data_IF_728541704628
#
_entry.id   IF_728541704628
#
_cell.length_a   1.000
_cell.length_b   1.000
_cell.length_c   1.000
_cell.angle_alpha   90.00
_cell.angle_beta   90.00
_cell.angle_gamma   90.00
#
_symmetry.space_group_name_H-M   'P 1'
#
loop_
_entity.id
_entity.type
_entity.pdbx_description
1 polymer ?
#
# COMPACT_ATOMS: atom_id res chain seq x y z
N UNK A 1 7.32 20.54 -55.19
CA UNK A 1 7.31 19.43 -54.45
C UNK A 1 7.95 19.93 -52.86
N UNK A 2 6.71 20.03 -52.49
CA UNK A 2 6.80 20.31 -50.51
C UNK A 2 7.29 19.08 -50.00
N UNK A 3 8.75 18.87 -49.55
CA UNK A 3 8.90 17.99 -48.82
C UNK A 3 8.52 18.41 -47.34
N UNK A 4 7.22 17.17 -46.74
CA UNK A 4 6.33 17.13 -45.65
C UNK A 4 7.51 16.50 -44.37
N UNK A 5 8.86 17.46 -43.48
CA UNK A 5 9.01 17.05 -42.37
C UNK A 5 8.01 16.41 -41.31
N UNK A 6 7.92 14.75 -41.16
CA UNK A 6 7.17 14.28 -40.39
C UNK A 6 7.87 14.14 -38.99
N UNK A 7 8.13 15.30 -38.00
CA UNK A 7 8.28 15.34 -36.93
C UNK A 7 7.64 14.21 -35.97
N UNK A 8 8.33 13.13 -36.04
CA UNK A 8 7.66 12.30 -34.72
C UNK A 8 8.01 13.16 -33.10
N UNK A 9 7.04 12.81 -31.97
CA UNK A 9 7.31 13.50 -31.25
C UNK A 9 8.28 12.95 -30.34
N UNK A 10 9.72 13.97 -29.88
CA UNK A 10 10.44 13.65 -28.94
C UNK A 10 10.23 12.62 -27.76
N UNK A 11 10.34 11.80 -27.21
CA UNK A 11 9.66 11.54 -25.99
C UNK A 11 10.36 12.17 -24.89
N UNK A 12 9.45 12.57 -24.17
CA UNK A 12 10.09 13.39 -22.48
C UNK A 12 11.14 12.84 -21.60
N UNK A 13 12.30 13.40 -21.74
CA UNK A 13 13.83 12.94 -21.34
C UNK A 13 13.42 12.51 -19.69
N UNK A 14 14.07 11.67 -19.24
CA UNK A 14 14.06 11.34 -17.83
C UNK A 14 14.70 12.07 -17.42
N UNK A 15 14.09 12.77 -15.95
CA UNK A 15 14.81 13.55 -15.44
C UNK A 15 16.09 12.98 -14.85
N UNK A 16 16.91 13.78 -13.89
CA UNK A 16 18.16 13.11 -13.40
C UNK A 16 17.66 12.32 -12.28
N UNK A 17 17.12 13.04 -11.69
CA UNK A 17 16.77 12.42 -10.17
C UNK A 17 15.93 10.86 -10.77
N UNK A 18 15.01 10.91 -11.32
CA UNK A 18 14.51 9.38 -12.18
C UNK A 18 15.44 8.28 -12.87
N UNK A 19 16.48 8.67 -12.91
CA UNK A 19 17.81 8.01 -13.64
C UNK A 19 18.36 7.42 -12.32
N UNK A 20 18.20 8.12 -11.05
CA UNK A 20 19.36 7.93 -10.38
C UNK A 20 18.42 6.89 -9.57
N UNK A 21 17.30 7.10 -9.44
CA UNK A 21 15.86 6.22 -8.52
C UNK A 21 15.89 4.87 -9.35
N UNK A 22 15.92 4.96 -11.07
CA UNK A 22 16.08 3.75 -11.77
C UNK A 22 17.15 3.09 -11.69
N UNK A 23 18.00 3.52 -11.14
CA UNK A 23 19.68 3.12 -10.92
C UNK A 23 19.67 2.52 -9.88
N UNK A 24 19.41 2.96 -8.62
CA UNK A 24 19.34 2.21 -7.47
C UNK A 24 18.56 0.70 -7.29
N UNK A 25 17.40 0.95 -7.77
CA UNK A 25 16.31 -0.34 -7.69
C UNK A 25 16.82 -1.17 -8.58
N UNK A 26 17.69 -1.11 -9.73
CA UNK A 26 17.84 -1.90 -10.54
C UNK A 26 19.37 -2.96 -9.63
N UNK A 27 20.08 -1.76 -9.01
CA UNK A 27 21.07 -2.72 -7.95
C UNK A 27 20.81 -3.28 -7.60
N UNK A 28 19.36 -3.06 -6.70
CA UNK A 28 18.59 -3.33 -5.25
C UNK A 28 18.38 -4.97 -5.75
N UNK A 29 17.62 -4.52 -6.86
CA UNK A 29 17.36 -6.19 -7.41
C UNK A 29 18.52 -7.29 -7.71
N UNK A 30 19.11 -6.59 -8.37
CA UNK A 30 20.83 -7.46 -8.59
C UNK A 30 21.30 -7.88 -7.30
N UNK A 31 21.06 -7.48 -6.09
CA UNK A 31 21.41 -7.95 -4.42
C UNK A 31 20.47 -8.57 -4.35
N UNK A 32 19.43 -8.57 -4.16
CA UNK A 32 17.88 -9.27 -3.79
C UNK A 32 18.28 -10.70 -4.30
N UNK A 33 18.18 -10.94 -5.67
CA UNK A 33 18.33 -12.03 -6.19
C UNK A 33 19.57 -12.76 -5.69
N UNK A 34 20.70 -12.02 -5.62
CA UNK A 34 21.78 -13.32 -4.77
C UNK A 34 21.69 -13.46 -3.00
N UNK A 35 20.53 -12.69 -2.52
CA UNK A 35 20.10 -13.56 -1.45
C UNK A 35 19.72 -14.78 -1.09
N UNK A 36 20.94 -14.75 0.07
CA UNK A 36 20.03 -16.74 0.04
C UNK A 36 19.02 -17.11 1.09
N UNK A 37 18.21 -17.65 0.47
CA UNK A 37 16.78 -17.83 0.87
C UNK A 37 17.37 -18.56 2.21
N UNK A 38 18.24 -19.87 2.48
CA UNK A 38 18.14 -20.42 3.60
C UNK A 38 18.76 -19.66 4.59
N UNK A 39 19.61 -18.36 4.58
CA UNK A 39 19.89 -17.22 5.98
C UNK A 39 18.39 -17.04 6.51
N UNK A 40 17.88 -16.32 5.48
CA UNK A 40 16.26 -15.61 5.68
C UNK A 40 15.02 -16.69 6.53
N UNK A 41 15.61 -18.18 6.04
CA UNK A 41 14.60 -18.70 6.58
C UNK A 41 15.52 -19.53 8.03
N UNK A 42 16.68 -19.49 8.47
CA UNK A 42 17.01 -19.73 9.65
C UNK A 42 16.83 -18.03 10.34
N UNK A 43 16.53 -17.10 9.87
CA UNK A 43 16.25 -15.89 10.54
C UNK A 43 14.42 -16.58 10.94
N UNK A 44 13.69 -16.55 9.97
CA UNK A 44 12.24 -17.11 10.30
C UNK A 44 12.16 -18.28 11.08
N UNK A 45 12.95 -19.19 11.07
CA UNK A 45 12.59 -20.09 12.27
C UNK A 45 12.96 -20.00 14.00
N UNK A 46 14.28 -19.17 13.98
CA UNK A 46 14.31 -18.54 15.15
C UNK A 46 13.38 -17.94 15.46
N UNK A 47 12.68 -16.73 14.66
CA UNK A 47 11.71 -15.99 15.18
C UNK A 47 10.45 -16.90 15.95
N UNK A 48 10.58 -17.58 14.80
CA UNK A 48 8.80 -18.60 15.41
C UNK A 48 7.97 -18.16 14.86
N UNK A 49 7.49 -18.99 13.89
CA UNK A 49 5.76 -18.16 13.49
C UNK A 49 5.09 -19.25 13.51
N UNK A 50 3.81 -18.87 13.94
CA UNK A 50 2.06 -19.57 13.34
C UNK A 50 1.17 -18.91 13.11
N UNK A 51 0.51 -19.16 11.79
CA UNK A 51 -0.67 -18.14 11.49
C UNK A 51 -1.79 -18.96 12.67
N UNK A 52 -2.65 -17.89 13.84
CA UNK A 52 -3.87 -18.72 13.86
C UNK A 52 -4.94 -18.45 13.52
N UNK A 53 -5.12 -17.64 11.98
CA UNK A 53 -6.40 -17.90 11.08
C UNK A 53 -7.12 -16.90 11.79
N UNK A 54 -6.82 -16.11 12.86
CA UNK A 54 -7.32 -15.02 13.36
C UNK A 54 -8.38 -13.96 12.56
N UNK A 55 -7.86 -13.11 11.53
CA UNK A 55 -8.28 -12.62 10.26
C UNK A 55 -7.99 -11.16 11.29
N UNK A 56 -7.11 -10.97 12.23
CA UNK A 56 -6.97 -9.47 12.47
C UNK A 56 -6.27 -8.60 11.75
N UNK A 57 -5.13 -9.10 10.85
CA UNK A 57 -4.89 -8.30 9.80
C UNK A 57 -5.23 -7.82 8.54
N UNK A 58 -6.90 -8.30 8.34
CA UNK A 58 -7.79 -7.65 7.81
C UNK A 58 -8.82 -6.94 7.89
N UNK A 59 -8.69 -6.72 9.29
CA UNK A 59 -9.89 -6.00 9.99
C UNK A 59 -9.06 -4.77 10.55
N UNK A 60 -10.06 -3.37 10.03
CA UNK A 60 -9.30 -2.08 10.59
C UNK A 60 -8.91 -1.95 11.89
N UNK A 61 -9.78 -2.30 12.49
CA UNK A 61 -9.99 -2.46 14.24
C UNK A 61 -8.54 -3.05 14.58
N UNK A 62 -7.96 -3.59 14.25
CA UNK A 62 -6.40 -4.27 14.80
C UNK A 62 -5.38 -3.48 13.74
N UNK A 63 -5.53 -2.43 12.98
CA UNK A 63 -4.48 -1.82 12.41
C UNK A 63 -4.45 -1.21 11.36
N UNK A 64 -3.74 -0.94 10.84
CA UNK A 64 -3.50 -1.01 9.36
C UNK A 64 -3.55 -2.34 8.47
N UNK A 65 -4.61 -2.00 8.19
CA UNK A 65 -4.98 -3.51 6.97
C UNK A 65 -4.89 -3.29 5.22
N UNK A 66 -3.94 -2.26 5.03
CA UNK A 66 -4.04 -1.68 3.59
C UNK A 66 -2.70 -2.87 2.52
N UNK A 67 -3.39 -3.30 1.54
CA UNK A 67 -2.71 -4.42 0.93
C UNK A 67 -2.29 -3.66 -0.41
N UNK A 68 -1.37 -3.68 -0.95
CA UNK A 68 -0.51 -2.88 -2.09
C UNK A 68 -0.44 -4.21 -3.39
N UNK A 69 -1.12 -3.84 -4.27
CA UNK A 69 -1.21 -5.10 -5.32
C UNK A 69 -0.29 -4.82 -6.76
N UNK A 70 0.37 -5.46 -7.16
CA UNK A 70 0.48 -6.03 -8.43
C UNK A 70 0.05 -5.71 -9.24
N UNK A 71 -0.19 -5.50 -10.86
CA UNK A 71 -1.03 -6.12 -11.80
C UNK A 71 -1.28 -6.94 -11.86
N UNK A 72 -0.41 -8.04 -11.90
CA UNK A 72 -0.39 -9.90 -11.97
C UNK A 72 -1.23 -10.30 -11.15
N UNK A 73 -1.64 -9.59 -9.78
CA UNK A 73 -2.36 -10.12 -8.48
C UNK A 73 -3.51 -9.59 -8.38
N UNK A 74 -4.20 -8.31 -8.84
CA UNK A 74 -5.10 -8.10 -9.49
C UNK A 74 -5.81 -9.26 -10.58
N UNK A 75 -5.28 -9.45 -11.67
CA UNK A 75 -5.26 -10.47 -12.95
C UNK A 75 -5.95 -11.89 -11.95
N UNK A 76 -4.89 -12.33 -11.57
CA UNK A 76 -5.05 -13.45 -10.25
C UNK A 76 -6.39 -13.84 -9.83
N UNK A 77 -6.70 -12.48 -9.13
CA UNK A 77 -7.77 -12.18 -7.73
C UNK A 77 -9.70 -12.25 -9.13
N UNK A 78 -8.94 -11.29 -10.15
CA UNK A 78 -10.09 -11.24 -11.16
C UNK A 78 -10.69 -12.33 -11.81
N UNK A 79 -9.40 -13.21 -11.78
CA UNK A 79 -9.63 -14.72 -12.78
C UNK A 79 -10.70 -16.11 -11.55
N UNK A 80 -9.71 -15.67 -10.67
CA UNK A 80 -10.50 -16.68 -9.48
C UNK A 80 -12.06 -16.07 -8.84
N UNK A 81 -12.22 -15.00 -9.19
CA UNK A 81 -13.83 -13.77 -8.65
C UNK A 81 -14.53 -13.70 -9.35
N UNK A 82 -14.17 -13.53 -10.54
CA UNK A 82 -15.35 -12.96 -11.57
C UNK A 82 -15.33 -11.47 -11.41
N UNK A 83 -14.80 -11.13 -10.78
CA UNK A 83 -15.06 -8.94 -9.92
C UNK A 83 -14.07 -8.46 -11.21
N UNK A 84 -14.64 -7.11 -11.38
CA UNK A 84 -13.96 -6.00 -12.35
C UNK A 84 -12.35 -5.90 -11.75
N UNK A 85 -11.95 -5.12 -12.52
CA UNK A 85 -10.34 -4.55 -11.80
C UNK A 85 -10.40 -3.46 -10.45
N UNK A 86 -11.64 -2.95 -11.23
CA UNK A 86 -12.20 -1.62 -9.88
C UNK A 86 -13.20 -2.14 -9.20
N UNK A 87 -13.52 -3.15 -9.21
CA UNK A 87 -13.96 -3.86 -7.54
C UNK A 87 -12.91 -4.33 -6.85
N UNK A 88 -12.04 -5.20 -7.34
CA UNK A 88 -10.96 -5.66 -6.59
C UNK A 88 -9.66 -4.59 -5.93
N UNK A 89 -9.62 -3.87 -6.83
CA UNK A 89 -8.60 -2.30 -6.36
C UNK A 89 -8.98 -1.20 -7.06
N UNK A 90 -8.48 -0.79 -5.76
CA UNK A 90 -8.65 1.57 -6.13
C UNK A 90 -6.89 1.73 -5.96
N UNK A 91 -7.42 3.33 -6.60
CA UNK A 91 -6.04 3.81 -6.21
C UNK A 91 -5.25 3.75 -4.86
N UNK A 92 -4.22 3.48 -4.97
CA UNK A 92 -2.93 3.54 -3.47
C UNK A 92 -3.11 5.22 -3.29
N UNK A 93 -3.80 5.44 -2.24
CA UNK A 93 -3.78 6.93 -1.78
C UNK A 93 -3.87 7.00 -0.50
N UNK A 94 -2.72 7.95 0.21
CA UNK A 94 -2.43 7.81 1.61
C UNK A 94 -3.76 7.95 2.05
N UNK A 95 -3.82 7.85 3.73
CA UNK A 95 -4.91 7.53 4.82
C UNK A 95 -4.67 9.21 5.25
N UNK A 96 -5.89 9.76 5.37
CA UNK A 96 -5.38 10.74 6.64
C UNK A 96 -5.87 9.89 7.75
N UNK A 97 -5.42 10.15 8.63
CA UNK A 97 -5.54 9.75 10.34
C UNK A 97 -6.80 10.25 10.39
N UNK A 98 -7.49 8.81 10.93
CA UNK A 98 -8.78 8.93 11.29
C UNK A 98 -8.49 9.34 13.05
N UNK A 99 -8.78 10.05 13.82
CA UNK A 99 -8.42 9.48 15.24
C UNK A 99 -10.00 8.64 15.51
N UNK A 100 -9.20 8.01 15.94
CA UNK A 100 -10.51 6.56 17.23
C UNK A 100 -11.33 7.16 17.59
N UNK A 101 -12.35 6.64 16.28
CA UNK A 101 -13.79 6.96 17.35
C UNK A 101 -13.70 6.10 18.51
N UNK A 102 -14.09 6.94 19.53
CA UNK A 102 -13.84 5.91 20.94
C UNK A 102 -15.08 6.11 21.41
N UNK A 103 -15.00 4.53 21.01
CA UNK A 103 -16.44 3.38 20.77
C UNK A 103 -15.99 3.60 22.25
N UNK A 104 -17.36 3.94 22.89
CA UNK A 104 -17.65 4.13 24.45
C UNK A 104 -17.37 2.83 24.80
N UNK A 105 -16.25 2.94 26.35
CA UNK A 105 -15.97 2.27 26.68
C UNK A 105 -17.66 1.90 27.88
N UNK A 106 -18.16 0.27 27.62
CA UNK A 106 -18.47 -0.14 28.05
C UNK A 106 -17.18 -1.24 29.73
N UNK A 107 -17.38 -0.76 31.13
CA UNK A 107 -17.08 -1.01 31.97
C UNK A 107 -16.58 -2.55 32.34
N UNK A 108 -15.12 -2.65 32.75
CA UNK A 108 -14.60 -3.56 33.61
C UNK A 108 -13.58 -4.19 33.78
N UNK A 109 -12.64 -3.65 34.58
CA UNK A 109 -11.94 -4.24 35.68
C UNK A 109 -10.70 -3.90 36.02
N UNK A 110 -10.54 -3.10 37.46
CA UNK A 110 -9.72 -2.72 37.86
C UNK A 110 -8.22 -3.31 37.62
N UNK A 111 -6.78 -2.87 37.52
CA UNK A 111 -6.06 -3.38 38.10
C UNK A 111 -4.76 -1.81 38.42
N UNK A 112 -5.22 -1.45 39.57
CA UNK A 112 -4.13 -0.59 40.20
C UNK A 112 -2.30 -0.20 39.21
N UNK A 113 -1.77 0.52 39.00
CA UNK A 113 -0.36 0.89 39.28
C UNK A 113 -0.11 2.16 38.97
N UNK A 114 -0.23 3.00 40.24
CA UNK A 114 0.42 4.64 39.58
C UNK A 114 2.38 4.27 39.42
N UNK A 115 2.89 5.17 38.65
CA UNK A 115 4.05 6.08 39.09
C UNK A 115 3.45 7.05 38.44
N UNK A 116 3.88 8.72 38.81
CA UNK A 116 4.24 9.63 38.88
C UNK A 116 4.71 10.53 37.29
N UNK A 117 3.98 11.25 37.15
CA UNK A 117 4.10 13.00 37.06
C UNK A 117 5.23 13.76 36.05
N UNK A 118 4.54 14.21 34.95
CA UNK A 118 5.50 15.78 34.80
C UNK A 118 4.61 16.07 33.88
N UNK A 119 3.40 16.99 33.88
CA UNK A 119 2.65 17.59 32.82
C UNK A 119 3.63 19.42 33.08
N UNK A 120 3.48 19.56 31.32
CA UNK A 120 3.25 21.30 31.28
C UNK A 120 2.20 21.57 30.45
N UNK A 121 1.30 22.24 31.49
CA UNK A 121 -0.08 23.46 31.13
C UNK A 121 0.33 23.84 29.51
N UNK A 122 -0.18 23.57 28.84
CA UNK A 122 -0.42 24.34 27.18
C UNK A 122 -1.58 24.81 27.14
N UNK A 123 -1.77 26.18 26.96
CA UNK A 123 -3.23 27.04 27.67
C UNK A 123 -4.03 26.52 26.12
N UNK A 124 -5.31 26.41 26.98
CA UNK A 124 -6.77 26.34 25.50
C UNK A 124 -6.22 27.27 24.51
N UNK A 125 -6.50 26.38 23.38
CA UNK A 125 -6.52 27.48 21.62
C UNK A 125 -6.88 26.53 20.70
N UNK A 126 -8.03 26.00 20.77
CA UNK A 126 -9.21 26.06 19.28
C UNK A 126 -8.62 24.91 18.98
N UNK A 127 -9.86 24.21 19.16
CA UNK A 127 -10.29 22.95 18.92
C UNK A 127 -11.15 23.04 17.06
N UNK A 128 -10.09 23.62 16.42
CA UNK A 128 -10.53 24.08 14.97
C UNK A 128 -10.76 22.52 14.40
N UNK A 129 -11.87 21.63 14.26
CA UNK A 129 -12.58 20.69 13.90
C UNK A 129 -12.19 20.49 12.57
N UNK A 130 -11.03 19.69 12.33
CA UNK A 130 -10.15 19.40 11.11
C UNK A 130 -10.86 18.71 10.00
N UNK A 131 -11.59 19.48 9.33
CA UNK A 131 -12.11 18.43 7.67
C UNK A 131 -11.32 17.58 7.05
N UNK A 132 -11.84 16.25 7.36
CA UNK A 132 -10.99 15.10 6.49
C UNK A 132 -10.53 15.90 5.34
N UNK A 133 -11.64 16.01 4.43
CA UNK A 133 -10.81 16.98 3.01
C UNK A 133 -10.06 17.14 2.80
N UNK A 134 -9.28 18.25 3.71
CA UNK A 134 -8.57 19.35 3.41
C UNK A 134 -7.00 18.73 4.27
N UNK A 135 -7.03 17.56 4.93
CA UNK A 135 -5.36 16.68 4.85
C UNK A 135 -5.58 16.27 3.98
N UNK A 136 -7.01 15.33 3.44
CA UNK A 136 -6.17 14.76 2.43
C UNK A 136 -5.85 15.64 1.45
N UNK A 137 -6.13 16.45 0.77
CA UNK A 137 -5.77 17.42 -0.26
C UNK A 137 -4.22 17.98 -0.06
N UNK A 138 -4.07 18.28 1.25
CA UNK A 138 -2.48 19.01 1.68
C UNK A 138 -1.61 17.47 1.09
N UNK A 139 -1.68 16.15 1.75
CA UNK A 139 -1.05 15.64 1.15
C UNK A 139 -0.82 14.90 -0.50
N UNK A 140 -2.25 15.19 -0.92
CA UNK A 140 -2.37 15.04 -2.80
C UNK A 140 -1.68 16.33 -3.51
N UNK A 141 -1.46 17.10 -2.89
CA UNK A 141 -1.23 18.73 -3.62
C UNK A 141 -0.18 18.03 -4.39
N UNK A 142 1.01 17.92 -4.37
CA UNK A 142 2.09 17.26 -5.07
C UNK A 142 1.44 16.49 -6.48
N UNK A 143 0.47 15.43 -5.92
CA UNK A 143 -0.10 14.80 -7.02
C UNK A 143 -1.09 14.80 -8.20
N UNK A 144 -1.73 16.39 -7.82
CA UNK A 144 -2.25 17.14 -8.94
C UNK A 144 -2.28 17.79 -9.61
N UNK A 145 -2.38 17.20 -11.36
CA UNK A 145 -2.36 18.00 -12.38
C UNK A 145 -3.11 19.07 -12.86
N UNK A 146 -2.86 19.44 -14.07
CA UNK A 146 -3.63 20.64 -14.50
C UNK A 146 -4.96 20.94 -14.36
N UNK A 147 -5.49 19.57 -14.85
CA UNK A 147 -6.79 19.04 -15.09
C UNK A 147 -7.58 19.08 -13.91
N UNK A 148 -6.58 18.88 -12.85
CA UNK A 148 -7.66 18.24 -11.19
C UNK A 148 -8.03 17.15 -10.97
N UNK A 149 -6.82 16.36 -11.80
CA UNK A 149 -6.76 14.99 -11.80
C UNK A 149 -5.85 14.20 -10.84
N UNK A 150 -5.68 13.05 -9.80
CA UNK A 150 -5.14 12.86 -9.06
C UNK A 150 -4.58 11.65 -9.48
N UNK A 151 -3.11 12.14 -9.14
CA UNK A 151 -2.76 10.20 -9.55
C UNK A 151 -1.53 9.70 -8.56
N UNK A 152 -2.20 8.22 -8.87
CA UNK A 152 -1.71 7.44 -7.69
C UNK A 152 -0.26 6.69 -8.31
N UNK A 153 0.56 6.04 -7.61
CA UNK A 153 1.45 5.56 -7.73
C UNK A 153 0.85 3.66 -7.02
N UNK A 154 0.43 3.11 -8.45
CA UNK A 154 -0.08 1.47 -8.15
C UNK A 154 -1.56 1.83 -7.46
N UNK A 155 -1.96 0.12 -7.05
CA UNK A 155 -2.82 -0.17 -6.57
C UNK A 155 -3.25 -0.95 -5.30
N UNK A 156 -4.34 -0.31 -4.62
CA UNK A 156 -4.42 -1.01 -3.66
C UNK A 156 -5.67 -1.84 -3.57
N UNK A 157 -5.97 -2.82 -2.77
CA UNK A 157 -6.85 -4.05 -2.55
C UNK A 157 -7.85 -2.75 -2.05
N UNK A 158 -9.29 -3.20 -2.32
CA UNK A 158 -10.82 -2.23 -1.96
C UNK A 158 -11.02 -3.04 -0.46
N UNK A 159 -11.28 -1.77 0.08
CA UNK A 159 -11.72 -1.98 1.25
C UNK A 159 -13.52 -2.23 1.73
N UNK A 160 -13.79 -2.59 2.49
CA UNK A 160 -15.41 -2.59 2.96
C UNK A 160 -16.01 -1.22 3.58
N UNK A 161 -16.58 -0.50 3.43
CA UNK A 161 -17.35 0.69 4.44
C UNK A 161 -16.42 0.46 5.80
N UNK A 162 -16.66 -0.60 6.59
CA UNK A 162 -16.30 -0.44 7.25
C UNK A 162 -14.68 -0.75 8.16
N UNK A 163 -14.07 -0.23 6.56
CA UNK A 163 -12.32 -0.41 6.58
C UNK A 163 -11.81 -2.00 6.72
N UNK A 164 -12.82 -2.90 6.81
CA UNK A 164 -12.33 -4.23 6.61
C UNK A 164 -11.49 -4.53 5.08
N UNK A 165 -10.83 -5.75 4.76
CA UNK A 165 -10.28 -6.37 3.77
C UNK A 165 -11.99 -6.62 3.02
N UNK A 166 -12.07 -6.43 1.53
CA UNK A 166 -13.16 -6.84 0.38
C UNK A 166 -13.05 -8.42 0.80
N UNK A 167 -12.50 -8.86 1.03
CA UNK A 167 -12.38 -10.44 0.98
C UNK A 167 -12.74 -11.15 2.50
N UNK A 168 -12.30 -10.13 3.08
CA UNK A 168 -12.81 -11.04 4.38
C UNK A 168 -14.17 -11.44 4.96
N UNK A 169 -14.21 -13.22 5.17
CA UNK A 169 -16.13 -13.50 5.89
C UNK A 169 -15.83 -12.88 7.25
N UNK A 170 -17.01 -12.46 7.78
CA UNK A 170 -17.33 -11.75 9.19
C UNK A 170 -17.95 -12.94 9.87
N UNK A 171 -18.41 -13.79 9.23
CA UNK A 171 -18.74 -15.15 9.78
C UNK A 171 -17.95 -16.40 10.58
N UNK A 172 -16.76 -16.19 9.52
CA UNK A 172 -15.80 -17.12 10.08
C UNK A 172 -14.66 -16.77 10.42
N UNK A 173 -14.03 -15.10 9.97
CA UNK A 173 -13.25 -14.66 10.11
C UNK A 173 -11.73 -15.01 8.84
N UNK A 174 -12.13 -15.91 8.14
CA UNK A 174 -11.29 -16.27 6.94
C UNK A 174 -11.54 -15.67 5.33
N UNK A 175 -10.74 -15.70 4.87
CA UNK A 175 -10.05 -14.95 3.30
C UNK A 175 -11.43 -15.65 2.63
N UNK A 176 -12.32 -15.20 1.88
CA UNK A 176 -13.09 -16.31 1.13
C UNK A 176 -11.68 -16.18 -0.49
N UNK A 177 -10.79 -15.56 -0.73
CA UNK A 177 -10.08 -15.96 -1.70
C UNK A 177 -8.45 -16.05 -1.29
N UNK A 178 -8.33 -17.61 -0.39
CA UNK A 178 -7.47 -17.88 0.38
C UNK A 178 -6.29 -17.99 -0.52
N UNK A 179 -6.83 -19.46 -1.56
CA UNK A 179 -6.05 -19.72 -2.55
C UNK A 179 -4.89 -18.79 -3.62
N UNK A 180 -5.77 -17.56 -3.75
CA UNK A 180 -5.19 -16.21 -4.54
C UNK A 180 -4.93 -15.00 -4.16
N UNK A 181 -4.40 -15.52 -2.73
CA UNK A 181 -4.20 -14.33 -1.62
C UNK A 181 -3.08 -13.25 -2.41
N UNK A 182 -3.12 -12.30 -2.09
CA UNK A 182 -1.92 -11.61 -2.85
C UNK A 182 -0.61 -11.49 -1.89
N UNK A 183 0.43 -11.44 -2.48
CA UNK A 183 1.70 -11.58 -2.20
C UNK A 183 2.42 -11.47 -0.45
N UNK A 184 1.76 -9.97 -0.52
CA UNK A 184 1.81 -9.31 0.91
C UNK A 184 1.03 -10.46 2.11
N UNK A 185 -0.37 -10.63 1.32
CA UNK A 185 -0.90 -11.46 2.53
C UNK A 185 -0.43 -12.74 2.77
N UNK A 186 0.02 -13.39 2.07
CA UNK A 186 1.06 -14.87 2.05
C UNK A 186 1.91 -14.87 2.75
N UNK A 187 3.03 -13.59 2.70
CA UNK A 187 4.12 -13.80 3.50
C UNK A 187 3.86 -12.62 4.55
N UNK A 188 3.09 -12.52 5.16
CA UNK A 188 2.96 -11.44 6.56
C UNK A 188 3.12 -12.55 7.45
N UNK A 189 3.76 -12.28 8.91
CA UNK A 189 4.42 -11.04 9.48
C UNK A 189 5.36 -10.64 8.75
N UNK A 190 5.95 -11.14 7.89
CA UNK A 190 7.50 -11.15 7.40
C UNK A 190 7.54 -10.01 5.65
N UNK A 191 8.93 -9.32 5.84
CA UNK A 191 8.93 -8.37 5.48
C UNK A 191 10.07 -8.22 4.69
N UNK A 192 10.76 -7.39 3.28
CA UNK A 192 12.02 -7.67 3.15
C UNK A 192 12.46 -5.94 2.44
N UNK A 193 13.17 -4.77 3.14
CA UNK A 193 13.11 -3.60 3.23
C UNK A 193 14.79 -3.25 3.32
N UNK A 194 15.26 -2.45 1.88
CA UNK A 194 17.01 -2.60 1.72
C UNK A 194 17.28 -3.67 2.62
N UNK A 195 17.22 -4.82 1.87
CA UNK A 195 17.78 -6.07 1.26
C UNK A 195 17.69 -6.23 3.08
N UNK A 196 17.16 -6.89 3.76
CA UNK A 196 16.82 -7.29 5.39
C UNK A 196 15.35 -7.45 5.26
N UNK A 197 15.47 -8.19 6.72
CA UNK A 197 14.46 -9.43 7.33
C UNK A 197 13.98 -8.37 8.08
N UNK A 198 12.82 -7.80 7.93
CA UNK A 198 11.76 -7.00 9.15
C UNK A 198 10.85 -8.24 9.82
N UNK A 199 9.41 -7.55 10.43
CA UNK A 199 8.56 -8.44 11.37
C UNK A 199 7.47 -7.30 11.27
N UNK A 200 6.17 -7.29 10.52
CA UNK A 200 4.87 -6.44 11.38
C UNK A 200 4.31 -7.14 12.73
N UNK A 201 3.81 -5.82 13.60
CA UNK A 201 2.84 -6.84 14.36
C UNK A 201 2.33 -8.02 14.45
N UNK A 202 2.04 -9.32 15.03
CA UNK A 202 1.25 -10.55 14.66
C UNK A 202 1.48 -11.19 15.85
N UNK A 203 0.14 -12.04 16.59
CA UNK A 203 -0.11 -12.25 17.68
C UNK A 203 0.20 -14.30 17.37
N UNK A 204 0.98 -14.47 15.86
CA UNK A 204 1.32 -15.81 15.95
C UNK A 204 3.30 -16.06 15.91
N UNK A 205 3.58 -14.95 16.35
CA UNK A 205 4.92 -14.84 16.80
C UNK A 205 4.92 -16.07 18.21
N UNK A 206 6.70 -16.58 17.97
CA UNK A 206 6.80 -17.72 18.67
C UNK A 206 5.78 -18.60 18.52
N UNK A 207 5.36 -19.31 17.44
CA UNK A 207 4.97 -20.30 17.36
C UNK A 207 5.88 -21.04 16.72
N UNK A 208 5.28 -22.65 16.84
CA UNK A 208 6.44 -23.56 16.14
C UNK A 208 6.22 -23.12 14.37
N UNK A 209 7.20 -23.28 13.71
CA UNK A 209 7.75 -23.45 12.29
C UNK A 209 8.62 -24.22 11.86
N UNK A 210 8.46 -25.21 11.02
CA UNK A 210 9.51 -26.00 10.62
C UNK A 210 10.61 -25.56 9.57
N UNK A 211 11.69 -25.94 9.88
CA UNK A 211 12.62 -25.73 8.49
C UNK A 211 12.20 -25.65 7.14
N UNK A 212 11.33 -26.45 6.80
CA UNK A 212 10.53 -26.90 5.18
C UNK A 212 9.90 -25.02 5.01
N UNK A 213 8.92 -25.26 6.21
CA UNK A 213 7.96 -24.44 6.42
C UNK A 213 8.55 -22.53 6.16
N UNK A 214 10.17 -22.75 6.79
CA UNK A 214 10.56 -21.10 7.36
C UNK A 214 10.91 -20.97 5.79
N UNK A 215 11.39 -22.69 5.07
CA UNK A 215 12.49 -22.25 3.69
C UNK A 215 11.35 -21.85 2.41
N UNK A 216 10.04 -22.54 2.71
CA UNK A 216 8.84 -21.76 1.73
C UNK A 216 8.64 -20.51 1.83
N UNK A 217 8.71 -20.17 3.18
CA UNK A 217 8.10 -18.69 3.46
C UNK A 217 9.07 -17.77 3.12
N UNK A 218 10.59 -18.26 3.03
CA UNK A 218 11.69 -17.35 2.32
C UNK A 218 11.48 -17.10 1.28
N UNK A 219 11.54 -18.00 0.45
CA UNK A 219 10.93 -18.32 -1.00
C UNK A 219 10.39 -17.15 -1.24
N UNK A 220 9.12 -17.19 -1.02
CA UNK A 220 7.96 -16.42 -0.83
C UNK A 220 8.06 -15.23 -0.95
N UNK A 221 8.86 -14.73 0.19
CA UNK A 221 8.68 -13.66 1.01
C UNK A 221 10.02 -13.26 0.06
N UNK A 222 11.42 -13.95 -0.92
CA UNK A 222 12.18 -13.04 -1.45
C UNK A 222 11.60 -13.14 -2.99
N UNK A 223 11.00 -14.02 -3.31
CA UNK A 223 10.23 -13.46 -4.37
C UNK A 223 8.97 -12.29 -4.61
N UNK A 224 8.24 -12.45 -3.22
CA UNK A 224 7.28 -10.97 -3.20
C UNK A 224 8.26 -9.33 -3.65
N UNK A 225 8.83 -9.82 -2.64
CA UNK A 225 10.40 -8.35 -2.72
C UNK A 225 10.59 -8.51 -3.70
N UNK A 226 11.37 -9.08 -4.74
CA UNK A 226 11.85 -9.16 -6.32
C UNK A 226 10.64 -8.26 -7.21
N UNK A 227 9.86 -9.02 -6.74
CA UNK A 227 8.49 -8.62 -8.02
C UNK A 227 7.95 -7.43 -7.72
N UNK A 228 8.27 -6.74 -6.34
CA UNK A 228 7.19 -5.28 -6.04
C UNK A 228 8.65 -4.10 -6.40
N UNK A 229 10.13 -4.30 -6.36
CA UNK A 229 11.32 -3.86 -6.70
C UNK A 229 11.04 -3.84 -8.37
N UNK A 230 11.24 -4.60 -9.39
CA UNK A 230 10.34 -5.45 -10.78
C UNK A 230 9.47 -3.88 -10.98
N UNK A 231 8.00 -4.76 -10.46
CA UNK A 231 6.90 -3.62 -10.71
C UNK A 231 7.21 -2.12 -10.51
N UNK A 232 7.41 -1.78 -9.55
CA UNK A 232 8.28 -0.51 -8.95
C UNK A 232 9.16 0.05 -10.22
N UNK A 233 10.33 -0.60 -10.40
CA UNK A 233 11.12 -0.05 -11.56
C UNK A 233 10.40 -0.05 -13.03
N UNK A 234 9.71 -0.93 -13.22
CA UNK A 234 8.59 -1.03 -14.60
C UNK A 234 7.91 0.54 -14.14
N UNK A 235 7.45 0.84 -13.35
CA UNK A 235 6.86 2.01 -13.44
C UNK A 235 7.17 2.77 -13.41
N UNK A 236 8.50 3.49 -13.22
CA UNK A 236 9.61 4.20 -13.15
C UNK A 236 9.85 4.79 -14.37
N UNK A 237 10.21 3.42 -15.33
CA UNK A 237 10.56 3.36 -16.26
C UNK A 237 9.61 4.27 -17.83
N UNK A 238 8.75 3.73 -17.41
CA UNK A 238 7.20 4.39 -18.14
C UNK A 238 6.74 5.79 -17.28
N UNK A 239 6.86 6.25 -16.16
CA UNK A 239 6.72 7.45 -15.78
C UNK A 239 6.93 8.53 -16.50
N UNK A 240 5.81 9.67 -16.24
CA UNK A 240 6.26 10.62 -17.47
C UNK A 240 6.14 11.85 -16.67
N UNK A 241 6.37 12.64 -16.27
CA UNK A 241 6.46 14.08 -15.53
C UNK A 241 4.75 14.50 -15.72
N UNK A 242 4.33 15.57 -15.23
CA UNK A 242 3.00 15.92 -15.18
C UNK A 242 2.85 17.54 -15.19
N UNK A 243 2.50 18.48 -15.81
CA UNK A 243 2.10 19.88 -15.75
C UNK A 243 1.23 19.62 -14.49
N UNK A 244 1.47 21.03 -13.22
CA UNK A 244 1.00 21.33 -11.80
C UNK A 244 0.52 22.62 -11.67
N UNK A 245 -0.97 23.25 -11.67
CA UNK A 245 -0.77 24.52 -11.63
C UNK A 245 -1.81 24.62 -10.46
N UNK A 246 -1.86 26.34 -10.14
CA UNK A 246 -3.31 25.99 -9.02
C UNK A 246 -4.69 26.46 -9.57
N UNK A 247 -4.61 26.16 -10.78
CA UNK A 247 -6.40 26.23 -11.22
C UNK A 247 -6.76 24.57 -11.62
N UNK A 248 -5.68 23.66 -11.43
CA UNK A 248 -5.48 21.98 -11.51
C UNK A 248 -6.31 21.94 -9.91
N UNK A 249 -5.47 22.30 -8.99
CA UNK A 249 -5.52 22.39 -7.74
C UNK A 249 -6.78 22.55 -7.06
N UNK A 250 -7.65 23.95 -8.16
CA UNK A 250 -9.02 24.39 -7.04
C UNK A 250 -10.17 23.47 -7.72
N UNK A 251 -9.87 22.64 -9.31
CA UNK A 251 -10.60 22.07 -9.65
C UNK A 251 -10.70 20.54 -9.13
N UNK A 252 -9.60 19.96 -8.47
CA UNK A 252 -9.03 18.73 -7.19
C UNK A 252 -10.08 19.00 -5.94
N UNK A 253 -9.47 19.92 -5.60
CA UNK A 253 -10.43 20.25 -4.09
C UNK A 253 -12.13 20.30 -4.35
N UNK A 254 -12.84 21.45 -5.26
CA UNK A 254 -13.93 21.10 -5.59
C UNK A 254 -14.85 19.12 -6.19
N UNK A 255 -13.55 18.93 -7.58
CA UNK A 255 -14.03 17.63 -6.87
C UNK A 255 -14.12 16.61 -5.89
N UNK A 256 -13.12 16.31 -4.97
CA UNK A 256 -12.99 15.82 -3.88
C UNK A 256 -14.05 16.43 -2.54
N UNK A 257 -14.58 17.44 -2.88
CA UNK A 257 -15.82 17.98 -2.02
C UNK A 257 -17.38 17.15 -2.43
N UNK A 258 -17.00 16.94 -4.06
CA UNK A 258 -18.09 16.51 -4.44
C UNK A 258 -18.48 14.87 -4.35
N UNK A 259 -17.32 14.49 -4.15
CA UNK A 259 -17.08 12.78 -4.83
C UNK A 259 -16.61 12.68 -6.30
N UNK A 260 -16.22 13.38 -6.95
CA UNK A 260 -16.42 13.25 -8.61
C UNK A 260 -15.12 13.39 -9.27
N UNK A 261 -14.12 12.48 -8.09
CA UNK A 261 -12.60 12.34 -8.52
C UNK A 261 -12.10 11.78 -9.66
N UNK A 262 -10.82 12.48 -10.66
CA UNK A 262 -10.74 11.30 -11.51
C UNK A 262 -8.68 11.05 -11.16
N UNK A 263 -8.97 9.61 -11.09
CA UNK A 263 -7.58 8.72 -10.80
C UNK A 263 -6.87 8.78 -11.76
N UNK A 264 -5.81 8.83 -11.85
CA UNK A 264 -4.65 8.52 -13.00
C UNK A 264 -3.70 7.21 -11.85
N UNK A 265 -3.86 6.18 -12.40
CA UNK A 265 -3.11 5.21 -11.52
C UNK A 265 -2.03 4.61 -12.59
N UNK A 266 -0.86 4.77 -12.06
CA UNK A 266 0.75 4.39 -12.72
C UNK A 266 0.96 2.92 -12.45
N UNK A 267 1.43 1.99 -12.94
CA UNK A 267 1.43 1.08 -12.86
C UNK A 267 2.82 0.06 -13.54
N UNK A 268 3.36 -0.99 -13.25
CA UNK A 268 3.81 -1.32 -14.02
C UNK A 268 3.53 -1.59 -15.64
N UNK A 269 2.15 -1.80 -15.71
CA UNK A 269 1.71 -2.02 -17.21
C UNK A 269 1.46 -0.80 -17.97
N UNK A 270 1.18 0.64 -17.37
CA UNK A 270 1.41 1.85 -17.66
C UNK A 270 0.29 2.59 -17.05
N UNK A 271 -0.48 3.90 -17.38
CA UNK A 271 -1.79 4.34 -16.94
C UNK A 271 -3.13 3.78 -17.42
N UNK A 272 -3.63 4.19 -15.80
CA UNK A 272 -5.37 3.72 -16.09
C UNK A 272 -5.43 4.93 -15.75
N UNK A 273 -6.66 5.52 -16.14
CA UNK A 273 -8.10 6.18 -15.47
C UNK A 273 -9.07 5.79 -15.23
N UNK A 274 -9.64 6.49 -13.99
CA UNK A 274 -10.75 6.11 -13.14
C UNK A 274 -11.58 7.38 -12.84
N UNK A 275 -12.78 7.23 -12.75
CA UNK A 275 -13.47 8.10 -12.05
C UNK A 275 -14.26 7.23 -10.86
N UNK A 276 -13.91 8.22 -9.58
CA UNK A 276 -14.67 7.41 -8.05
C UNK A 276 -15.89 8.43 -7.67
#
# INVERSE_FOLDING_TARGET
MEESSSGSPQKPEKTKYQLILIAALKKEIEIARRLDPEKLASEIEKTGFSCQYCGKCCQRAFGDNRVVLTPSEIEKIQKHTGLSKLEVAGPLIPETCQPEETGNKEEGREIDREISSMQPEISETDEEAFSKPSQLFELLREDIDSQGNIHAYGWMLRRKRNGDCLFLNKDTNRCRIYPVRPMLCSTYPFYIEGLKLYTCECEGFGGHISKEESRKLAEALLSRYIAELEDTLAMYEKYEDFEKDKEGLEIAKNNLEKGTCVYVIHDSKGITKMID
#
